data_IF_227798834699
#
_entry.id   IF_227798834699
#
_cell.length_a   1.000
_cell.length_b   1.000
_cell.length_c   1.000
_cell.angle_alpha   90.00
_cell.angle_beta   90.00
_cell.angle_gamma   90.00
#
_symmetry.space_group_name_H-M   'P 1'
#
loop_
_entity.id
_entity.type
_entity.pdbx_description
1 polymer ?
#
# COMPACT_ATOMS: atom_id res chain seq x y z
N UNK A 1 -7.42 -14.55 10.49
CA UNK A 1 -7.23 -12.85 10.24
C UNK A 1 -6.58 -12.45 12.11
N UNK A 2 -4.85 -13.12 12.12
CA UNK A 2 -4.16 -12.22 13.09
C UNK A 2 -3.22 -11.58 12.33
N UNK A 3 -2.40 -10.56 12.72
CA UNK A 3 -1.84 -9.48 12.45
C UNK A 3 -0.73 -10.01 11.34
N UNK A 4 0.22 -11.41 11.53
CA UNK A 4 1.31 -12.06 10.85
C UNK A 4 0.47 -12.97 9.51
N UNK A 5 -1.02 -13.45 9.36
CA UNK A 5 -1.79 -13.73 8.70
C UNK A 5 -2.01 -12.82 7.32
N UNK A 6 -2.20 -11.53 8.25
CA UNK A 6 -2.34 -9.94 7.37
C UNK A 6 -1.34 -9.37 6.68
N UNK A 7 -0.22 -9.75 7.20
CA UNK A 7 1.25 -9.53 6.56
C UNK A 7 1.64 -10.29 5.29
N UNK A 8 1.75 -11.54 5.68
CA UNK A 8 2.09 -12.86 5.09
C UNK A 8 0.89 -12.43 3.79
N UNK A 9 -0.36 -11.94 3.50
CA UNK A 9 -1.25 -11.53 2.89
C UNK A 9 -1.03 -10.92 1.72
N UNK A 10 -0.38 -9.37 2.53
CA UNK A 10 -0.06 -8.24 1.87
C UNK A 10 1.17 -8.52 0.89
N UNK A 11 2.22 -9.55 1.27
CA UNK A 11 3.08 -9.48 0.63
C UNK A 11 3.06 -10.88 -0.30
N UNK A 12 2.21 -11.69 -0.45
CA UNK A 12 1.74 -12.61 -1.35
C UNK A 12 0.91 -12.02 -2.14
N UNK A 13 0.21 -10.61 -2.29
CA UNK A 13 -0.87 -10.17 -2.88
C UNK A 13 -0.11 -9.39 -4.01
N UNK A 14 -0.53 -10.08 -5.31
CA UNK A 14 -0.41 -9.05 -6.35
C UNK A 14 -1.19 -8.27 -7.03
N UNK A 15 -1.10 -6.84 -6.57
CA UNK A 15 -1.84 -5.90 -7.12
C UNK A 15 -2.03 -5.96 -8.33
N UNK A 16 -3.43 -5.74 -8.86
CA UNK A 16 -4.23 -5.86 -10.32
C UNK A 16 -4.17 -4.21 -10.63
N UNK A 17 -3.48 -4.23 -12.10
CA UNK A 17 -3.90 -2.35 -12.40
C UNK A 17 -5.17 -2.07 -12.66
N UNK A 18 -5.54 -1.12 -12.19
CA UNK A 18 -7.24 -0.49 -12.10
C UNK A 18 -7.51 0.24 -13.17
N UNK A 19 -8.51 -0.05 -13.57
CA UNK A 19 -9.01 1.02 -15.30
C UNK A 19 -9.21 2.29 -14.72
N UNK A 20 -7.94 3.46 -15.25
CA UNK A 20 -8.67 4.55 -15.12
C UNK A 20 -7.37 5.10 -16.31
N UNK A 21 -7.48 6.67 -16.10
CA UNK A 21 -6.61 7.66 -16.39
C UNK A 21 -5.34 7.71 -15.72
N UNK A 22 -5.00 7.09 -14.87
CA UNK A 22 -3.61 6.84 -13.84
C UNK A 22 -3.38 5.57 -13.82
N UNK A 23 -2.13 5.47 -13.91
CA UNK A 23 -1.52 4.16 -13.59
C UNK A 23 -1.09 3.66 -12.10
N UNK A 24 -2.38 3.35 -11.53
CA UNK A 24 -2.97 2.78 -10.66
C UNK A 24 -2.81 0.54 -10.18
N UNK A 25 -2.25 0.45 -9.38
CA UNK A 25 -2.56 -1.06 -9.15
C UNK A 25 -2.68 -1.23 -7.64
N UNK A 26 -4.08 -1.72 -7.44
CA UNK A 26 -4.63 -1.99 -5.66
C UNK A 26 -4.98 -3.53 -5.93
N UNK A 27 -4.72 -4.21 -4.83
CA UNK A 27 -5.55 -5.32 -3.89
C UNK A 27 -6.31 -5.04 -3.03
N UNK A 28 -7.83 -6.03 -2.73
CA UNK A 28 -8.54 -6.13 -1.64
C UNK A 28 -8.72 -7.07 -1.19
N UNK A 29 -8.05 -6.78 0.25
CA UNK A 29 -8.20 -7.43 1.30
C UNK A 29 -9.30 -7.51 2.33
N UNK A 30 -10.17 -8.97 2.02
CA UNK A 30 -11.36 -8.66 2.90
C UNK A 30 -11.16 -9.30 3.95
N UNK A 31 -11.95 -8.90 5.44
CA UNK A 31 -11.76 -8.99 6.61
C UNK A 31 -12.77 -9.03 7.53
N UNK A 32 -13.97 -9.40 7.59
CA UNK A 32 -15.15 -9.66 8.84
C UNK A 32 -15.79 -8.18 7.59
N UNK A 33 -16.28 -6.98 8.39
CA UNK A 33 -17.08 -6.36 7.62
C UNK A 33 -16.24 -4.88 7.35
N UNK A 34 -14.66 -5.15 7.28
CA UNK A 34 -13.63 -4.10 6.54
C UNK A 34 -13.38 -4.74 5.47
N UNK A 35 -12.37 -4.17 4.48
CA UNK A 35 -11.66 -4.08 3.58
C UNK A 35 -10.23 -2.99 3.47
N UNK A 36 -9.29 -3.72 3.27
CA UNK A 36 -7.95 -3.24 3.05
C UNK A 36 -7.56 -2.82 1.69
N UNK A 37 -7.56 -1.93 1.22
CA UNK A 37 -6.99 -2.15 0.00
C UNK A 37 -5.48 -1.56 0.43
N UNK A 38 -4.38 -2.08 -0.36
CA UNK A 38 -3.09 -2.24 -0.60
C UNK A 38 -2.76 -2.14 -2.31
N UNK A 39 -2.09 -1.02 -2.29
CA UNK A 39 -1.89 -0.46 -3.63
C UNK A 39 -0.32 -0.04 -4.05
N UNK A 40 0.25 0.82 -5.14
CA UNK A 40 0.79 1.57 -5.44
C UNK A 40 0.36 2.48 -6.61
N UNK A 41 0.51 3.57 -6.51
CA UNK A 41 0.48 4.68 -7.55
C UNK A 41 1.43 5.30 -8.57
N UNK A 42 1.86 5.59 -9.71
CA UNK A 42 2.51 6.16 -10.11
C UNK A 42 2.33 7.32 -10.03
N UNK A 43 3.94 7.70 -9.38
CA UNK A 43 4.41 9.55 -9.24
C UNK A 43 4.80 9.88 -10.62
N UNK A 44 5.06 11.67 -10.28
CA UNK A 44 5.69 12.38 -11.52
C UNK A 44 6.80 11.89 -11.84
N UNK A 45 7.11 11.55 -12.99
CA UNK A 45 8.62 10.74 -13.46
C UNK A 45 9.31 11.84 -13.00
N UNK A 46 10.73 11.51 -12.38
CA UNK A 46 11.73 12.36 -12.15
C UNK A 46 12.70 12.32 -13.18
N UNK A 47 13.22 13.36 -13.64
CA UNK A 47 14.22 13.21 -14.85
C UNK A 47 15.27 14.02 -14.69
N UNK A 48 15.73 14.76 -12.95
CA UNK A 48 16.61 15.59 -13.08
C UNK A 48 17.88 15.17 -12.54
N UNK A 49 18.83 15.57 -13.63
CA UNK A 49 20.21 14.81 -12.92
C UNK A 49 20.65 13.35 -14.05
N UNK A 50 19.21 12.92 -14.73
CA UNK A 50 19.56 11.91 -15.92
C UNK A 50 19.64 12.68 -17.15
N UNK A 51 20.30 11.62 -17.64
CA UNK A 51 20.81 11.94 -19.47
C UNK A 51 19.25 12.37 -20.18
N UNK A 52 19.36 13.39 -21.29
CA UNK A 52 17.97 12.97 -22.14
C UNK A 52 17.51 11.81 -22.22
N UNK A 53 16.25 11.72 -22.22
CA UNK A 53 14.73 10.91 -22.39
C UNK A 53 15.39 9.36 -21.67
N UNK A 54 16.27 9.64 -20.08
CA UNK A 54 16.25 8.89 -19.34
C UNK A 54 15.56 9.27 -17.72
N UNK A 55 14.35 9.58 -17.97
CA UNK A 55 13.43 9.44 -16.76
C UNK A 55 13.03 8.58 -16.01
N UNK A 56 13.54 8.21 -14.70
CA UNK A 56 13.17 6.96 -13.63
C UNK A 56 11.42 7.16 -13.43
N UNK A 57 10.76 6.27 -13.55
CA UNK A 57 9.28 6.12 -12.79
C UNK A 57 9.34 5.66 -11.62
N UNK A 58 8.82 6.69 -11.09
CA UNK A 58 8.32 6.35 -9.60
C UNK A 58 7.22 5.73 -8.85
N UNK A 59 6.99 4.60 -8.41
CA UNK A 59 5.74 4.35 -7.67
C UNK A 59 5.89 4.61 -6.16
N UNK A 60 4.49 4.86 -5.72
CA UNK A 60 4.38 5.18 -4.04
C UNK A 60 3.26 4.19 -3.73
N UNK A 61 3.74 3.35 -2.73
CA UNK A 61 2.81 2.74 -1.59
C UNK A 61 1.66 3.33 -1.07
N UNK A 62 0.67 2.25 -1.31
CA UNK A 62 -0.26 3.53 0.02
C UNK A 62 -1.54 2.20 0.58
N UNK A 63 -1.74 2.27 1.35
CA UNK A 63 -3.16 1.71 1.86
C UNK A 63 -4.18 2.31 2.45
N UNK A 64 -5.60 1.85 2.37
CA UNK A 64 -6.75 2.75 2.74
C UNK A 64 -7.34 1.37 3.22
N UNK A 65 -8.05 1.80 4.73
CA UNK A 65 -8.73 0.59 5.31
C UNK A 65 -10.02 0.93 5.37
N UNK A 66 -11.07 0.10 5.08
CA UNK A 66 -12.76 0.79 4.40
C UNK A 66 -13.47 -0.24 4.93
N UNK A 67 -14.90 0.65 5.18
CA UNK A 67 -15.97 -0.42 5.57
C UNK A 67 -16.39 -1.41 4.18
N UNK A 68 -16.74 -2.64 4.36
CA UNK A 68 -16.95 -3.22 3.70
C UNK A 68 -17.77 -3.49 2.99
N UNK A 69 -19.17 -2.32 3.76
CA UNK A 69 -20.64 -2.01 3.56
C UNK A 69 -21.12 -0.98 2.76
N UNK A 70 -20.24 0.16 3.49
CA UNK A 70 -20.75 1.36 2.99
C UNK A 70 -19.38 2.25 1.86
N UNK A 71 -17.99 1.18 1.93
CA UNK A 71 -16.86 1.41 1.30
C UNK A 71 -16.37 3.19 1.46
N UNK A 72 -17.10 3.47 2.91
CA UNK A 72 -16.39 4.81 3.81
C UNK A 72 -15.04 4.15 4.34
N UNK A 73 -13.87 5.38 3.96
CA UNK A 73 -12.67 5.48 4.15
C UNK A 73 -12.64 5.62 5.70
N UNK A 74 -12.29 4.40 6.62
CA UNK A 74 -11.76 4.72 7.49
C UNK A 74 -10.71 4.95 8.25
N UNK A 75 -9.43 4.70 7.63
CA UNK A 75 -8.41 4.78 7.60
C UNK A 75 -7.50 5.22 6.57
N UNK A 76 -6.58 5.79 5.69
CA UNK A 76 -5.75 5.70 4.95
C UNK A 76 -4.18 6.08 5.20
N UNK A 77 -3.27 5.91 4.46
CA UNK A 77 -1.78 6.30 3.98
C UNK A 77 -1.59 6.44 2.57
N UNK A 78 -2.15 7.90 2.42
CA UNK A 78 -1.88 8.43 1.23
C UNK A 78 -0.79 9.56 0.71
N UNK A 79 -0.02 9.09 2.56
CA UNK A 79 1.36 10.36 2.22
C UNK A 79 2.49 9.77 1.70
N UNK A 80 2.35 8.03 1.42
CA UNK A 80 3.41 7.44 0.16
C UNK A 80 4.84 7.85 0.82
N UNK A 81 4.66 6.91 2.35
CA UNK A 81 6.25 7.15 3.10
C UNK A 81 7.70 5.73 2.33
N UNK A 82 6.36 4.79 1.31
CA UNK A 82 7.71 3.86 0.83
C UNK A 82 7.72 4.37 -1.10
N UNK A 83 8.44 4.65 -1.20
CA UNK A 83 8.47 4.80 -3.16
C UNK A 83 9.55 3.72 -3.31
N UNK A 84 8.81 2.94 -4.65
CA UNK A 84 10.35 2.40 -5.65
C UNK A 84 10.23 2.85 -6.65
N UNK A 85 11.11 2.08 -7.56
CA UNK A 85 11.02 2.54 -9.22
C UNK A 85 11.73 1.32 -9.61
N UNK A 86 11.04 1.40 -11.32
CA UNK A 86 10.81 0.47 -11.98
C UNK A 86 12.33 0.10 -12.85
N UNK A 87 13.25 0.74 -12.69
CA UNK A 87 14.58 0.41 -12.97
C UNK A 87 15.62 0.00 -11.52
N UNK A 88 15.32 -1.27 -11.42
CA UNK A 88 15.90 -1.74 -10.55
C UNK A 88 17.60 -2.00 -10.23
N UNK A 89 17.98 -1.81 -11.35
CA UNK A 89 19.78 -1.28 -12.19
C UNK A 89 20.17 -0.49 -11.35
N UNK A 90 18.89 0.80 -11.46
CA UNK A 90 19.80 2.22 -11.09
C UNK A 90 18.96 2.22 -9.80
N UNK A 91 18.02 1.86 -8.93
CA UNK A 91 17.26 1.80 -7.72
C UNK A 91 18.24 0.94 -6.85
N UNK A 92 18.65 1.12 -5.98
CA UNK A 92 19.82 0.84 -4.76
C UNK A 92 18.95 -0.05 -3.49
N UNK A 93 17.85 -0.13 -3.89
CA UNK A 93 16.87 -0.88 -2.72
C UNK A 93 16.76 -2.21 -3.11
N UNK A 94 16.99 -3.06 -2.25
CA UNK A 94 16.33 -4.49 -2.37
C UNK A 94 15.10 -4.49 -1.72
N UNK A 95 14.15 -4.44 -3.53
CA UNK A 95 12.50 -4.13 -3.09
C UNK A 95 11.77 -5.47 -2.31
N UNK A 96 12.39 -6.54 -1.75
CA UNK A 96 12.32 -7.95 -1.20
C UNK A 96 12.02 -7.29 0.19
N UNK A 97 13.19 -6.98 0.80
CA UNK A 97 13.35 -6.53 2.44
C UNK A 97 12.48 -5.43 2.94
N UNK A 98 11.99 -4.04 1.73
CA UNK A 98 11.31 -3.41 1.71
C UNK A 98 10.06 -3.77 1.85
N UNK A 99 9.19 -4.74 1.08
CA UNK A 99 7.90 -4.99 1.24
C UNK A 99 7.71 -5.62 2.18
N UNK A 100 8.64 -6.85 3.14
CA UNK A 100 8.14 -7.11 4.11
C UNK A 100 7.96 -6.55 5.07
N UNK A 101 8.79 -5.02 5.34
CA UNK A 101 9.02 -4.52 6.18
C UNK A 101 7.21 -3.50 6.29
N UNK A 102 7.12 -2.78 5.22
CA UNK A 102 6.11 -2.50 4.62
C UNK A 102 4.65 -3.28 5.15
N UNK A 103 4.64 -4.43 5.10
CA UNK A 103 3.37 -5.28 5.06
C UNK A 103 3.47 -5.28 6.43
N UNK A 104 4.12 -5.60 7.67
CA UNK A 104 4.67 -5.71 8.89
C UNK A 104 3.94 -4.31 9.07
N UNK A 105 4.55 -3.02 8.81
CA UNK A 105 4.28 -1.65 9.43
C UNK A 105 2.65 -1.89 9.10
N UNK A 106 1.77 -1.71 8.12
CA UNK A 106 0.76 -1.48 7.48
C UNK A 106 -0.43 -2.70 8.73
N UNK A 107 0.15 -3.94 8.84
CA UNK A 107 -0.36 -5.08 9.83
C UNK A 107 -0.07 -4.69 11.06
N UNK A 108 0.92 -4.25 12.05
CA UNK A 108 0.23 -3.24 13.09
C UNK A 108 -0.34 -2.05 13.23
N UNK A 109 -0.49 -1.41 11.89
CA UNK A 109 -0.98 0.07 12.10
C UNK A 109 -2.78 -0.29 11.81
N UNK A 110 -3.38 -1.00 11.52
CA UNK A 110 -4.66 -1.81 11.01
C UNK A 110 -5.31 -2.71 12.19
N UNK A 111 -4.24 -3.43 12.80
CA UNK A 111 -4.41 -4.07 14.17
C UNK A 111 -4.73 -3.14 15.39
N UNK A 112 -3.98 -1.74 15.67
CA UNK A 112 -3.89 -1.14 16.48
C UNK A 112 -5.27 -0.11 16.17
N UNK A 113 -5.58 0.08 14.95
CA UNK A 113 -6.76 0.61 14.77
C UNK A 113 -7.76 -0.13 14.87
N UNK A 114 -8.12 -1.33 14.75
CA UNK A 114 -9.13 -2.29 15.39
C UNK A 114 -9.51 -2.76 16.26
N UNK A 115 -8.40 -2.39 17.32
CA UNK A 115 -8.39 -2.18 18.77
C UNK A 115 -9.48 -0.64 19.32
N UNK A 116 -8.88 0.26 19.22
CA UNK A 116 -9.27 1.15 19.12
C UNK A 116 -10.57 1.48 18.79
N UNK A 117 -11.33 1.01 17.48
CA UNK A 117 -12.49 0.96 17.00
C UNK A 117 -13.13 0.13 18.08
N UNK A 118 -12.57 -0.89 18.50
CA UNK A 118 -13.40 -1.74 19.37
C UNK A 118 -13.67 -1.06 20.66
N UNK A 119 -12.75 -0.61 21.31
CA UNK A 119 -12.93 0.20 22.75
C UNK A 119 -14.24 1.50 22.43
N UNK A 120 -14.51 1.85 21.47
CA UNK A 120 -15.35 3.04 20.98
C UNK A 120 -16.61 2.80 21.54
N UNK A 121 -16.80 1.19 20.53
CA UNK A 121 -18.03 0.73 20.50
C UNK A 121 -18.85 0.32 21.55
N UNK A 122 -17.79 -0.17 22.66
CA UNK A 122 -18.14 -1.02 24.62
C UNK A 122 -18.66 0.72 25.22
N UNK A 123 -18.32 1.83 24.81
CA UNK A 123 -18.79 2.98 25.54
C UNK A 123 -19.81 3.55 25.78
#
# INVERSE_FOLDING_TARGET
MDREELADKIIETEPEKVQGDKDVWEEHIYFSDKVLIVGYKENEDYCAGHPEGKCVRYYSWYWELRDSDSWEVLQENHEGDYTFCTEFEKCKLSDQDFLDDIADEIAEEVFRWLQDLKHDKEI
#
